data_IF_298966589867
#
_entry.id   IF_298966589867
#
_cell.length_a   1.000
_cell.length_b   1.000
_cell.length_c   1.000
_cell.angle_alpha   90.00
_cell.angle_beta   90.00
_cell.angle_gamma   90.00
#
_symmetry.space_group_name_H-M   'P 1'
#
loop_
_entity.id
_entity.type
_entity.pdbx_description
1 polymer ?
#
# COMPACT_ATOMS: atom_id res chain seq x y z
N UNK A 1 19.73 -18.09 -20.06
CA UNK A 1 19.45 -16.98 -19.73
C UNK A 1 19.26 -15.80 -20.89
N UNK A 2 18.37 -16.08 -21.69
CA UNK A 2 18.64 -15.43 -23.17
C UNK A 2 17.11 -15.17 -23.36
N UNK A 3 16.15 -16.06 -22.94
CA UNK A 3 14.65 -15.77 -23.41
C UNK A 3 13.87 -14.86 -22.65
N UNK A 4 14.50 -14.68 -20.86
CA UNK A 4 13.55 -14.37 -20.22
C UNK A 4 13.98 -12.67 -20.18
N UNK A 5 14.97 -12.16 -20.48
CA UNK A 5 15.24 -10.74 -20.67
C UNK A 5 14.59 -10.22 -21.74
N UNK A 6 14.27 -11.36 -22.97
CA UNK A 6 13.93 -10.22 -24.00
C UNK A 6 12.27 -10.00 -23.78
N UNK A 7 11.00 -11.05 -23.06
CA UNK A 7 10.34 -10.49 -22.52
C UNK A 7 10.28 -9.45 -21.80
N UNK A 8 10.57 -9.21 -20.82
CA UNK A 8 11.19 -8.22 -20.10
C UNK A 8 10.99 -6.58 -20.46
N UNK A 9 11.63 -6.57 -21.70
CA UNK A 9 11.66 -5.00 -21.94
C UNK A 9 10.88 -4.97 -23.03
N UNK A 10 9.84 -5.54 -23.44
CA UNK A 10 8.41 -5.51 -24.25
C UNK A 10 7.72 -5.04 -23.28
N UNK A 11 7.79 -5.36 -22.00
CA UNK A 11 6.80 -4.84 -21.31
C UNK A 11 7.07 -3.80 -20.57
N UNK A 12 7.95 -2.95 -20.61
CA UNK A 12 8.21 -1.33 -20.40
C UNK A 12 7.95 -0.21 -21.57
N UNK A 13 7.60 0.96 -21.29
CA UNK A 13 6.96 2.01 -21.95
C UNK A 13 8.30 3.05 -22.04
N UNK A 14 8.34 3.85 -22.89
CA UNK A 14 9.21 4.77 -22.71
C UNK A 14 9.23 5.63 -21.43
N UNK A 15 10.35 6.47 -20.56
CA UNK A 15 10.09 6.81 -19.71
C UNK A 15 10.22 6.22 -18.51
N UNK A 16 9.85 4.55 -18.89
CA UNK A 16 9.66 3.39 -17.35
C UNK A 16 11.00 2.79 -17.28
N UNK A 17 11.44 2.35 -15.69
CA UNK A 17 12.27 1.64 -15.47
C UNK A 17 11.88 0.16 -14.77
N UNK A 18 12.45 -0.90 -14.66
CA UNK A 18 11.89 -1.98 -14.26
C UNK A 18 13.38 -2.25 -13.09
N UNK A 19 13.12 -2.00 -11.59
CA UNK A 19 13.33 -2.07 -10.45
C UNK A 19 13.25 -3.13 -9.49
N UNK A 20 14.37 -3.37 -8.34
CA UNK A 20 13.83 -4.36 -7.36
C UNK A 20 13.46 -4.03 -6.05
N UNK A 21 11.96 -4.28 -6.23
CA UNK A 21 11.06 -4.02 -5.06
C UNK A 21 10.83 -4.76 -3.78
N UNK A 22 12.08 -4.26 -2.85
CA UNK A 22 12.34 -4.99 -1.62
C UNK A 22 12.90 -6.04 -1.38
N UNK A 23 12.66 -7.40 -1.79
CA UNK A 23 13.67 -8.73 -1.80
C UNK A 23 14.13 -9.19 -3.37
N UNK A 24 15.03 -9.89 -2.84
CA UNK A 24 15.39 -10.20 -4.43
C UNK A 24 14.86 -11.10 -5.18
N UNK A 25 14.48 -10.83 -6.53
CA UNK A 25 13.43 -11.66 -7.70
C UNK A 25 11.92 -10.57 -7.85
N UNK A 26 11.70 -10.00 -6.89
CA UNK A 26 10.54 -8.98 -6.75
C UNK A 26 10.84 -7.88 -7.84
N UNK A 27 9.94 -7.52 -8.99
CA UNK A 27 10.50 -6.42 -9.79
C UNK A 27 8.80 -5.45 -9.66
N UNK A 28 9.07 -4.25 -9.85
CA UNK A 28 8.51 -3.17 -10.09
C UNK A 28 8.69 -2.05 -10.91
N UNK A 29 7.83 -1.81 -11.99
CA UNK A 29 7.44 -1.28 -13.32
C UNK A 29 7.44 0.14 -12.36
N UNK A 30 8.24 1.40 -12.94
CA UNK A 30 7.76 2.66 -12.73
C UNK A 30 8.46 3.64 -13.29
N UNK A 31 8.03 5.20 -13.38
CA UNK A 31 8.48 5.83 -13.98
C UNK A 31 9.62 6.60 -13.36
N UNK A 32 10.68 7.08 -14.48
CA UNK A 32 12.19 7.36 -14.31
C UNK A 32 11.98 8.50 -13.56
N UNK A 33 11.05 9.80 -14.22
CA UNK A 33 10.24 10.55 -13.74
C UNK A 33 9.19 10.57 -13.34
N UNK A 34 8.49 11.16 -12.07
CA UNK A 34 7.50 11.15 -11.49
C UNK A 34 6.98 10.19 -10.08
N UNK A 35 6.10 9.70 -10.26
CA UNK A 35 5.82 8.47 -9.19
C UNK A 35 6.81 7.37 -8.95
N UNK A 36 7.41 7.25 -8.26
CA UNK A 36 7.78 6.05 -7.06
C UNK A 36 7.41 5.72 -6.40
N UNK A 37 7.36 4.25 -5.84
CA UNK A 37 6.89 3.48 -4.69
C UNK A 37 7.96 3.56 -3.20
N UNK A 38 7.24 3.96 -2.11
CA UNK A 38 8.15 5.01 -0.98
C UNK A 38 8.04 3.79 -0.25
N UNK A 39 8.88 3.60 0.93
CA UNK A 39 9.29 2.93 1.84
C UNK A 39 8.03 2.41 2.49
N UNK A 40 6.84 3.41 2.57
CA UNK A 40 5.52 3.27 3.26
C UNK A 40 4.90 2.15 2.94
N UNK A 41 4.99 1.59 1.26
CA UNK A 41 4.49 0.73 1.03
C UNK A 41 5.13 -0.71 1.66
N UNK A 42 6.30 -0.95 1.81
CA UNK A 42 7.16 -1.97 2.42
C UNK A 42 6.24 -2.14 3.89
N UNK A 43 6.51 -0.73 4.31
CA UNK A 43 6.00 -0.23 6.20
C UNK A 43 4.71 -1.60 6.16
N UNK A 44 3.42 -1.10 5.17
CA UNK A 44 2.32 -1.30 5.33
C UNK A 44 2.16 -2.65 5.43
N UNK A 45 2.42 -3.05 3.74
CA UNK A 45 2.75 -4.45 3.41
C UNK A 45 3.24 -5.36 4.67
N UNK A 46 3.83 -5.55 5.49
CA UNK A 46 4.75 -5.85 6.40
C UNK A 46 3.90 -5.92 7.49
N UNK A 47 2.97 -4.74 7.77
CA UNK A 47 1.94 -4.24 8.98
C UNK A 47 0.86 -5.11 9.28
N UNK A 48 0.56 -5.44 7.76
CA UNK A 48 -0.62 -5.91 7.64
C UNK A 48 -1.51 -6.87 7.90
N UNK A 49 0.00 -8.06 8.19
CA UNK A 49 -0.12 -9.82 8.28
C UNK A 49 -0.97 -10.05 7.71
N UNK A 50 -1.53 -10.76 6.61
CA UNK A 50 -2.71 -11.40 5.94
C UNK A 50 -2.92 -12.96 6.49
N UNK A 51 -3.95 -13.11 6.13
CA UNK A 51 -4.33 -14.70 6.60
C UNK A 51 -4.20 -15.38 5.48
N UNK A 52 -3.84 -16.80 5.09
CA UNK A 52 -4.07 -17.43 3.71
C UNK A 52 -5.85 -17.29 2.68
N UNK A 53 -6.74 -17.01 3.80
CA UNK A 53 -7.65 -17.24 2.76
C UNK A 53 -8.16 -15.40 2.97
N UNK A 54 -7.57 -14.03 3.50
CA UNK A 54 -8.12 -13.04 3.44
C UNK A 54 -8.20 -12.90 1.62
N UNK A 55 -9.11 -12.24 1.23
CA UNK A 55 -9.75 -11.41 0.46
C UNK A 55 -9.27 -10.37 0.37
N UNK A 56 -7.81 -9.67 -0.41
CA UNK A 56 -7.29 -8.17 -0.24
C UNK A 56 -7.24 -7.13 -1.19
N UNK A 57 -7.53 -6.21 -0.72
CA UNK A 57 -7.30 -4.87 -1.67
C UNK A 57 -6.38 -4.34 -1.42
N UNK A 58 -5.84 -3.77 -2.23
CA UNK A 58 -5.14 -2.52 -2.13
C UNK A 58 -5.70 -1.09 -2.97
N UNK A 59 -6.09 -0.46 -1.92
CA UNK A 59 -7.01 0.71 -2.22
C UNK A 59 -6.14 1.90 -2.70
N UNK A 60 -6.53 2.73 -3.85
CA UNK A 60 -5.21 3.09 -4.62
C UNK A 60 -3.67 3.03 -4.46
N UNK A 61 -3.81 1.94 -5.50
CA UNK A 61 -2.49 1.07 -5.32
C UNK A 61 -1.53 1.28 -5.87
N UNK A 62 -1.33 2.87 -7.19
CA UNK A 62 -0.39 3.44 -7.53
C UNK A 62 0.13 2.05 -8.40
N UNK A 63 1.39 2.23 -8.80
CA UNK A 63 1.87 1.31 -9.29
C UNK A 63 1.96 -0.46 -8.97
N UNK A 64 1.38 -1.05 -7.63
CA UNK A 64 1.09 -2.00 -7.24
C UNK A 64 1.90 -1.93 -6.40
N UNK A 65 3.14 -1.49 -5.61
CA UNK A 65 4.09 -1.81 -4.70
C UNK A 65 3.43 -2.97 -3.66
N UNK A 66 2.33 -1.68 -3.00
CA UNK A 66 1.99 -3.24 -2.00
C UNK A 66 1.48 -4.36 -2.15
N UNK A 67 0.54 -4.19 -3.34
CA UNK A 67 0.15 -5.27 -3.75
C UNK A 67 0.78 -6.28 -4.68
N UNK A 68 1.76 -6.29 -5.02
CA UNK A 68 3.32 -6.93 -5.65
C UNK A 68 3.58 -7.90 -4.18
N UNK A 69 4.16 -7.02 -3.41
CA UNK A 69 4.80 -7.17 -2.38
C UNK A 69 3.55 -8.48 -1.08
N UNK A 70 2.68 -8.59 -1.08
CA UNK A 70 1.76 -9.27 -0.51
C UNK A 70 1.47 -11.04 -1.61
N UNK A 71 1.23 -10.42 -2.61
CA UNK A 71 1.50 -11.10 -3.64
C UNK A 71 2.55 -12.24 -3.62
N UNK A 72 4.04 -11.79 -3.56
CA UNK A 72 5.12 -12.79 -3.45
C UNK A 72 5.47 -12.89 -2.33
N UNK A 73 5.04 -12.58 -1.14
CA UNK A 73 5.61 -12.48 0.10
C UNK A 73 4.27 -14.06 0.34
N UNK A 74 3.09 -14.21 0.14
CA UNK A 74 1.95 -14.72 0.19
C UNK A 74 1.07 -15.38 -0.78
N UNK A 75 1.66 -16.65 -1.45
CA UNK A 75 1.79 -17.26 -2.75
C UNK A 75 0.14 -17.71 -2.82
N UNK A 76 -0.81 -18.03 -1.45
CA UNK A 76 -2.40 -18.05 -1.68
C UNK A 76 -2.98 -16.96 -1.58
N UNK A 77 -2.72 -15.55 -1.54
CA UNK A 77 -3.37 -14.55 -1.40
C UNK A 77 -3.97 -14.20 -2.73
N UNK A 78 -5.20 -14.28 -3.14
CA UNK A 78 -5.52 -12.95 -4.24
C UNK A 78 -5.60 -11.65 -3.48
N UNK A 79 -5.08 -10.57 -4.59
CA UNK A 79 -5.08 -9.05 -4.54
C UNK A 79 -5.88 -8.46 -5.41
N UNK A 80 -6.62 -7.60 -5.37
CA UNK A 80 -7.10 -6.93 -5.86
C UNK A 80 -6.61 -5.39 -5.40
N UNK A 81 -6.02 -4.48 -6.88
CA UNK A 81 -5.32 -2.89 -6.71
C UNK A 81 -6.41 -2.32 -7.37
N UNK A 82 -6.80 -1.17 -6.89
CA UNK A 82 -7.64 -0.46 -6.88
C UNK A 82 -6.87 0.90 -7.38
N UNK A 83 -6.81 1.60 -8.62
CA UNK A 83 -5.97 2.72 -9.24
C UNK A 83 -6.99 3.75 -10.41
N UNK A 84 -6.95 5.12 -9.79
CA UNK A 84 -7.67 6.26 -10.57
C UNK A 84 -7.11 6.49 -11.67
N UNK A 85 -5.57 6.49 -11.83
CA UNK A 85 -4.39 7.07 -12.68
C UNK A 85 -4.29 5.72 -14.06
N UNK A 86 -4.54 5.84 -15.03
CA UNK A 86 -4.79 4.46 -15.80
C UNK A 86 -3.05 4.46 -16.31
N UNK A 87 -2.41 5.43 -15.90
CA UNK A 87 -0.40 5.27 -16.35
C UNK A 87 0.11 4.25 -14.89
N UNK A 88 -0.50 4.07 -14.14
CA UNK A 88 -0.06 3.70 -12.56
C UNK A 88 -0.68 1.87 -12.81
N UNK A 89 -2.20 2.31 -12.92
CA UNK A 89 -2.71 0.49 -13.11
C UNK A 89 -2.15 0.30 -14.11
N UNK A 90 -1.71 0.54 -15.41
CA UNK A 90 -1.04 -0.08 -16.49
C UNK A 90 0.40 -0.29 -16.26
N UNK A 91 1.05 0.31 -15.20
CA UNK A 91 2.58 -0.49 -14.52
C UNK A 91 1.86 -1.63 -13.49
N UNK A 92 1.34 -1.32 -12.62
CA UNK A 92 1.06 -2.44 -11.95
C UNK A 92 0.42 -3.76 -12.86
N UNK A 93 -0.46 -3.45 -13.61
CA UNK A 93 -1.26 -4.66 -14.42
C UNK A 93 0.30 -5.39 -14.92
N UNK A 94 1.39 -4.41 -15.62
CA UNK A 94 2.20 -4.98 -16.20
C UNK A 94 3.67 -5.94 -14.99
N UNK A 95 3.63 -5.03 -14.25
CA UNK A 95 4.42 -5.49 -13.02
C UNK A 95 3.96 -7.24 -12.21
N UNK A 96 2.46 -6.91 -12.06
CA UNK A 96 1.64 -8.41 -12.13
C UNK A 96 2.66 -9.56 -13.09
N UNK A 97 2.46 -9.36 -14.78
CA UNK A 97 2.77 -10.47 -15.26
C UNK A 97 3.93 -10.30 -15.55
N UNK A 98 4.87 -9.20 -15.02
CA UNK A 98 6.67 -9.63 -14.80
C UNK A 98 6.62 -10.43 -13.97
N UNK A 99 6.21 -10.40 -12.59
CA UNK A 99 6.29 -11.91 -11.73
C UNK A 99 5.68 -12.83 -11.57
N UNK A 100 4.49 -12.64 -12.85
CA UNK A 100 4.24 -14.53 -12.65
C UNK A 100 2.88 -13.98 -11.51
N UNK A 101 2.29 -12.68 -11.29
CA UNK A 101 1.40 -12.95 -10.14
C UNK A 101 -0.18 -12.72 -11.45
N UNK A 102 -0.26 -12.70 -12.67
CA UNK A 102 -1.56 -12.46 -13.37
C UNK A 102 -2.66 -13.31 -12.85
N UNK A 103 -2.64 -14.18 -12.14
CA UNK A 103 -4.10 -15.11 -11.83
C UNK A 103 -3.99 -14.94 -10.87
N UNK A 104 -3.35 -14.12 -10.14
CA UNK A 104 -3.49 -13.66 -8.05
C UNK A 104 -3.65 -12.21 -7.94
N UNK A 105 -3.01 -11.62 -9.13
CA UNK A 105 -3.39 -10.02 -9.18
C UNK A 105 -4.17 -9.37 -10.07
N UNK A 106 -5.46 -9.04 -9.24
CA UNK A 106 -6.33 -8.37 -10.40
C UNK A 106 -5.83 -6.59 -10.08
N UNK A 107 -5.94 -5.98 -11.39
CA UNK A 107 -5.86 -4.23 -11.11
C UNK A 107 -6.73 -4.04 -12.04
N UNK A 108 -7.77 -2.73 -11.19
CA UNK A 108 -8.93 -2.07 -11.43
C UNK A 108 -8.80 -0.92 -11.94
N UNK A 109 -9.18 -0.27 -13.01
CA UNK A 109 -8.95 1.29 -13.34
C UNK A 109 -10.29 1.82 -13.02
N UNK A 110 -10.06 2.87 -11.93
CA UNK A 110 -11.62 3.53 -11.03
C UNK A 110 -10.81 4.53 -10.27
N UNK A 111 -12.21 5.62 -9.83
CA UNK A 111 -12.01 6.22 -8.55
C UNK A 111 -12.54 5.59 -7.56
N UNK A 112 -12.58 5.28 -6.22
CA UNK A 112 -12.26 4.75 -5.06
C UNK A 112 -13.91 5.58 -5.02
N UNK A 113 -14.02 6.86 -5.40
CA UNK A 113 -15.34 7.51 -5.01
C UNK A 113 -16.45 6.87 -5.28
N UNK A 114 -16.23 6.08 -6.51
CA UNK A 114 -17.32 5.51 -7.36
C UNK A 114 -17.39 4.08 -6.87
N UNK A 115 -16.54 3.46 -5.77
CA UNK A 115 -16.05 1.90 -5.86
C UNK A 115 -17.80 1.06 -5.97
N UNK A 116 -18.76 1.42 -5.71
CA UNK A 116 -19.87 0.97 -5.49
C UNK A 116 -20.30 0.41 -7.34
N UNK A 117 -19.78 0.91 -8.20
CA UNK A 117 -19.89 0.38 -9.42
C UNK A 117 -18.53 -0.76 -9.68
N UNK A 118 -17.64 -0.35 -8.78
CA UNK A 118 -16.52 -1.04 -9.87
C UNK A 118 -16.22 -2.22 -8.55
N UNK A 119 -16.10 -2.49 -7.34
CA UNK A 119 -16.10 -3.67 -6.57
C UNK A 119 -17.65 -4.27 -5.52
N UNK A 120 -17.63 -5.24 -5.41
CA UNK A 120 -18.66 -5.66 -4.71
C UNK A 120 -18.81 -5.19 -3.24
N UNK A 121 -19.88 -4.71 -2.71
CA UNK A 121 -19.98 -4.66 -0.84
C UNK A 121 -19.18 -5.57 -0.32
N UNK A 122 -18.37 -5.46 1.30
CA UNK A 122 -17.98 -6.27 1.55
C UNK A 122 -17.24 -7.44 1.18
N UNK A 123 -16.66 -6.94 -0.11
CA UNK A 123 -16.15 -8.36 -0.87
C UNK A 123 -14.70 -8.42 0.08
N UNK A 124 -14.34 -7.69 0.44
CA UNK A 124 -12.63 -8.29 1.29
C UNK A 124 -12.78 -8.30 2.90
N UNK A 125 -11.99 -9.16 2.81
CA UNK A 125 -11.25 -9.53 4.70
C UNK A 125 -10.69 -8.42 4.88
N UNK A 126 -9.41 -7.74 4.51
CA UNK A 126 -8.37 -7.15 3.90
C UNK A 126 -8.46 -5.92 3.34
N UNK A 127 -7.93 -4.91 4.17
CA UNK A 127 -8.28 -3.50 2.60
C UNK A 127 -6.68 -2.99 3.37
N UNK A 128 -5.79 -2.61 2.43
CA UNK A 128 -4.49 -2.06 2.72
C UNK A 128 -4.81 0.10 2.16
N UNK A 129 -4.23 1.05 2.67
CA UNK A 129 -4.35 1.84 1.97
C UNK A 129 -2.93 2.97 2.35
N UNK A 130 -2.31 3.20 1.23
CA UNK A 130 -1.59 4.32 1.58
C UNK A 130 -1.75 5.47 0.91
N UNK A 131 -3.11 6.33 1.42
CA UNK A 131 -3.46 7.64 0.77
C UNK A 131 -2.07 8.15 0.21
N UNK A 132 -2.80 9.57 -0.76
CA UNK A 132 -2.04 10.74 -0.63
C UNK A 132 -2.02 11.36 0.89
N UNK A 133 -1.05 12.09 0.94
CA UNK A 133 -0.95 12.67 2.35
C UNK A 133 -1.39 14.04 2.36
N UNK A 134 -1.77 14.70 1.21
CA UNK A 134 -1.40 16.14 0.96
C UNK A 134 -3.31 16.62 1.06
N UNK A 135 -3.50 17.67 1.57
CA UNK A 135 -4.85 18.21 2.02
C UNK A 135 -4.96 19.23 0.35
N UNK A 136 -5.77 18.50 -0.30
CA UNK A 136 -6.35 19.59 -1.11
C UNK A 136 -6.36 21.04 -0.47
N UNK A 137 -5.35 21.62 -1.53
CA UNK A 137 -5.15 23.29 -1.39
C UNK A 137 -4.06 23.71 0.12
N UNK A 138 -3.47 23.11 0.42
CA UNK A 138 -2.29 22.86 1.55
C UNK A 138 -0.57 22.13 0.12
N UNK A 139 -0.47 23.41 -0.12
CA UNK A 139 1.42 23.20 -0.89
C UNK A 139 1.24 24.14 -1.51
N UNK A 140 3.08 24.29 -2.02
CA UNK A 140 3.16 25.49 -3.15
C UNK A 140 2.18 24.62 -4.42
N UNK A 141 1.26 25.89 -4.93
CA UNK A 141 0.19 25.68 -5.68
C UNK A 141 1.06 25.93 -7.03
N UNK A 142 1.23 24.53 -7.76
CA UNK A 142 1.28 24.55 -9.43
C UNK A 142 1.12 25.63 -10.26
N UNK A 143 2.13 26.40 -10.38
CA UNK A 143 1.42 27.51 -11.28
C UNK A 143 0.58 27.47 -12.72
N UNK A 144 0.55 26.40 -12.90
CA UNK A 144 -0.21 25.70 -13.98
C UNK A 144 -1.44 25.36 -13.54
N UNK A 145 -2.81 26.62 -13.46
CA UNK A 145 -4.37 25.99 -13.52
C UNK A 145 -4.51 24.53 -14.11
N UNK A 146 -4.75 24.03 -14.68
CA UNK A 146 -5.07 23.05 -15.55
C UNK A 146 -4.54 22.00 -14.46
N UNK A 147 -3.10 21.69 -14.71
CA UNK A 147 -2.34 20.59 -13.61
C UNK A 147 -2.97 20.80 -12.21
N UNK A 148 -3.07 21.80 -11.65
CA UNK A 148 -3.87 22.41 -10.44
C UNK A 148 -4.58 21.53 -10.16
N UNK A 149 -5.94 21.84 -11.16
CA UNK A 149 -7.34 20.72 -11.31
C UNK A 149 -7.38 19.62 -11.45
N UNK A 150 -6.52 18.87 -12.42
CA UNK A 150 -6.19 17.97 -12.73
C UNK A 150 -5.41 16.85 -11.52
N UNK A 151 -5.34 17.29 -11.01
CA UNK A 151 -4.24 16.77 -9.21
C UNK A 151 -5.38 17.01 -8.25
N UNK A 152 -6.14 17.82 -8.25
CA UNK A 152 -7.39 18.51 -7.47
C UNK A 152 -8.82 17.20 -7.71
N UNK A 153 -8.80 17.29 -8.87
CA UNK A 153 -9.83 15.70 -8.92
C UNK A 153 -9.53 14.37 -8.95
N UNK A 154 -7.93 14.62 -8.91
CA UNK A 154 -7.58 12.56 -9.03
C UNK A 154 -7.16 12.60 -7.55
N UNK A 155 -7.36 13.77 -6.59
CA UNK A 155 -6.93 13.46 -5.37
C UNK A 155 -8.15 13.30 -4.51
N UNK A 156 -8.52 11.89 -3.63
CA UNK A 156 -9.49 11.45 -2.79
C UNK A 156 -9.13 11.88 -1.55
N UNK A 157 -10.16 12.86 -0.14
CA UNK A 157 -9.88 13.04 0.44
C UNK A 157 -10.34 11.94 1.89
N UNK A 158 -9.56 12.42 2.79
CA UNK A 158 -9.50 10.99 3.69
C UNK A 158 -10.61 10.25 4.14
N UNK A 159 -11.62 11.06 3.95
CA UNK A 159 -12.95 10.77 4.30
C UNK A 159 -13.47 9.70 3.19
N UNK A 160 -13.38 10.27 2.46
CA UNK A 160 -14.01 9.64 1.08
C UNK A 160 -13.16 8.33 1.00
N UNK A 161 -11.71 8.33 1.40
CA UNK A 161 -11.08 7.03 1.53
C UNK A 161 -11.56 5.77 2.61
N UNK A 162 -11.77 6.62 3.91
CA UNK A 162 -12.56 6.19 4.73
C UNK A 162 -13.82 5.44 4.68
N UNK A 163 -14.57 6.17 3.57
CA UNK A 163 -16.12 5.62 2.97
C UNK A 163 -15.66 4.48 2.11
N UNK A 164 -14.80 4.69 0.94
CA UNK A 164 -14.59 3.35 0.48
C UNK A 164 -13.99 2.15 1.30
N UNK A 165 -13.18 2.16 2.44
CA UNK A 165 -12.67 0.82 2.88
C UNK A 165 -14.01 0.80 3.74
N UNK A 166 -14.71 1.39 4.35
CA UNK A 166 -15.83 0.86 4.77
C UNK A 166 -16.91 -0.10 4.04
N UNK A 167 -17.10 0.64 2.42
CA UNK A 167 -17.60 -0.20 1.90
C UNK A 167 -17.05 -1.48 1.12
N UNK A 168 -16.13 -1.53 1.10
CA UNK A 168 -15.10 -2.84 0.73
C UNK A 168 -15.44 -3.72 1.79
N UNK A 169 -14.96 -3.65 2.60
CA UNK A 169 -14.73 -4.57 3.84
C UNK A 169 -15.82 -5.38 4.00
N UNK A 170 -15.83 -6.57 4.43
CA UNK A 170 -16.54 -7.85 5.52
C UNK A 170 -16.62 -7.20 6.81
N UNK A 171 -17.93 -7.90 6.82
CA UNK A 171 -17.86 -7.86 8.60
C UNK A 171 -16.67 -8.20 9.53
N UNK A 172 -16.72 -7.53 10.23
CA UNK A 172 -15.15 -8.06 10.55
C UNK A 172 -14.11 -8.10 10.29
N UNK A 173 -13.92 -7.71 9.03
CA UNK A 173 -12.46 -7.36 8.45
C UNK A 173 -11.88 -6.64 8.79
N UNK A 174 -10.45 -6.36 8.16
CA UNK A 174 -9.78 -5.24 9.08
C UNK A 174 -9.32 -4.22 7.60
N UNK A 175 -9.01 -2.94 7.82
CA UNK A 175 -7.75 -2.32 7.37
C UNK A 175 -6.65 -1.83 7.95
N UNK A 176 -5.80 -1.65 6.88
CA UNK A 176 -4.33 -1.28 7.15
C UNK A 176 -4.08 -0.55 6.55
N UNK A 177 -3.75 1.11 7.35
CA UNK A 177 -3.53 2.43 7.03
C UNK A 177 -2.35 2.66 7.30
N UNK A 178 -0.94 3.19 6.25
CA UNK A 178 0.08 4.48 6.49
C UNK A 178 -0.42 5.74 6.80
N UNK A 179 -0.16 6.68 7.36
CA UNK A 179 -0.49 7.92 7.41
C UNK A 179 0.38 8.79 8.28
N UNK A 180 0.52 9.90 7.70
CA UNK A 180 1.09 11.10 8.58
C UNK A 180 0.75 10.94 10.14
N UNK A 181 1.91 10.93 11.15
CA UNK A 181 1.46 11.34 12.63
C UNK A 181 0.88 12.40 12.98
N UNK A 182 1.74 13.52 12.12
CA UNK A 182 0.51 14.74 12.66
C UNK A 182 -1.03 14.90 12.44
N UNK A 183 -1.42 13.83 11.26
CA UNK A 183 -3.06 13.96 11.40
C UNK A 183 -3.60 12.59 12.17
N UNK A 184 -2.71 12.11 13.19
CA UNK A 184 -3.22 10.91 13.64
C UNK A 184 -4.72 10.91 14.54
N UNK A 185 -5.34 12.20 15.08
CA UNK A 185 -6.01 12.32 15.62
C UNK A 185 -7.32 12.68 14.33
N UNK A 186 -7.38 13.10 13.24
CA UNK A 186 -8.27 13.42 12.14
C UNK A 186 -8.16 11.74 12.12
N UNK A 187 -7.39 11.11 11.94
CA UNK A 187 -7.54 9.50 11.02
C UNK A 187 -8.54 8.79 12.14
N UNK A 188 -7.86 9.34 13.45
CA UNK A 188 -8.49 8.40 14.38
C UNK A 188 -10.24 8.36 14.50
N UNK A 189 -10.49 10.07 14.36
CA UNK A 189 -11.50 9.92 14.23
C UNK A 189 -12.88 9.83 12.97
N UNK A 190 -12.25 10.10 12.24
CA UNK A 190 -13.26 9.35 10.84
C UNK A 190 -13.30 8.40 11.15
N UNK A 191 -12.10 6.88 10.98
CA UNK A 191 -12.17 5.82 11.28
C UNK A 191 -13.25 5.12 12.25
N UNK A 192 -13.41 6.30 13.42
CA UNK A 192 -14.47 5.88 14.43
C UNK A 192 -15.90 6.06 13.75
N UNK A 193 -16.14 7.47 13.46
CA UNK A 193 -17.02 7.99 12.69
C UNK A 193 -18.06 6.54 11.58
N UNK A 194 -16.93 6.12 10.88
CA UNK A 194 -17.38 4.83 9.85
C UNK A 194 -17.18 3.54 10.35
N UNK A 195 -17.30 3.22 12.04
CA UNK A 195 -17.47 2.08 12.60
C UNK A 195 -16.32 1.51 11.74
N UNK A 196 -15.11 1.52 11.75
CA UNK A 196 -13.63 1.33 11.74
C UNK A 196 -13.26 1.55 13.32
N UNK A 197 -13.50 0.43 14.13
CA UNK A 197 -12.35 0.96 15.14
C UNK A 197 -10.83 0.55 14.96
N UNK A 198 -10.42 1.56 15.44
CA UNK A 198 -8.55 1.38 15.80
C UNK A 198 -8.86 0.48 16.40
N UNK A 199 -7.75 -1.08 15.95
CA UNK A 199 -7.48 -2.12 17.11
C UNK A 199 -5.64 -2.18 17.11
N UNK A 200 -5.10 -1.70 16.48
CA UNK A 200 -3.63 -1.17 16.52
C UNK A 200 -2.81 -0.37 15.96
N UNK A 201 -2.00 0.38 16.40
CA UNK A 201 -0.84 1.85 16.34
C UNK A 201 0.18 1.57 16.55
N UNK A 202 1.25 1.58 15.55
CA UNK A 202 2.60 1.78 15.12
C UNK A 202 3.12 3.18 15.06
N UNK A 203 3.83 4.05 15.84
CA UNK A 203 4.63 5.10 15.78
C UNK A 203 5.75 4.80 14.52
N UNK A 204 5.88 5.57 13.55
CA UNK A 204 7.37 4.99 13.00
C UNK A 204 8.16 6.82 12.32
N UNK A 205 9.30 6.26 13.59
CA UNK A 205 10.46 7.79 13.52
C UNK A 205 11.67 7.12 12.48
N UNK A 206 12.06 8.33 12.12
CA UNK A 206 13.58 8.20 11.55
C UNK A 206 14.30 7.80 11.91
N UNK A 207 14.67 7.75 13.19
CA UNK A 207 15.70 7.21 14.30
C UNK A 207 15.26 7.96 15.74
N UNK A 208 15.97 7.66 16.76
CA UNK A 208 15.54 7.40 18.62
C UNK A 208 15.72 8.76 18.43
N UNK A 209 14.90 9.65 19.18
CA UNK A 209 14.65 11.10 19.57
C UNK A 209 14.13 11.87 18.20
N UNK A 210 14.07 11.06 17.09
CA UNK A 210 13.25 11.97 16.47
C UNK A 210 11.81 11.84 16.41
N UNK A 211 10.92 13.14 16.73
CA UNK A 211 9.27 12.70 16.10
C UNK A 211 8.81 11.42 15.39
N UNK A 212 7.90 11.09 15.94
CA UNK A 212 6.88 10.33 14.54
C UNK A 212 6.58 11.04 13.62
N UNK A 213 7.32 10.59 12.42
CA UNK A 213 6.54 11.04 10.71
C UNK A 213 5.05 10.86 10.27
N UNK A 214 5.43 8.86 10.61
CA UNK A 214 4.41 8.27 10.03
C UNK A 214 3.95 7.41 11.06
N UNK A 215 2.29 7.17 10.88
CA UNK A 215 1.83 6.04 11.73
C UNK A 215 1.09 4.74 11.04
N UNK A 216 1.04 3.68 11.59
CA UNK A 216 0.49 2.41 11.07
C UNK A 216 -0.85 2.57 11.85
N UNK A 217 -1.67 2.29 11.44
CA UNK A 217 -2.62 1.66 11.97
C UNK A 217 -3.82 0.72 10.98
N UNK A 218 -3.75 -0.45 12.13
CA UNK A 218 -5.24 -1.38 11.72
C UNK A 218 -6.26 -1.45 12.53
N UNK A 219 -7.66 -1.07 11.66
CA UNK A 219 -8.33 -0.87 12.43
C UNK A 219 -9.68 -1.85 11.27
N UNK A 220 -10.28 -2.04 12.60
CA UNK A 220 -11.65 -3.38 12.62
C UNK A 220 -12.75 -2.87 11.89
N UNK A 221 -13.33 -3.55 10.96
CA UNK A 221 -14.80 -3.17 10.74
C UNK A 221 -15.90 -3.60 11.97
N UNK A 222 -16.56 -2.64 12.66
CA UNK A 222 -17.83 -3.02 14.10
C UNK A 222 -16.92 -3.49 14.97
N UNK A 223 -15.19 -3.56 15.37
CA UNK A 223 -14.94 -3.82 16.24
C UNK A 223 -15.23 -2.82 17.55
N UNK A 224 -15.44 -3.84 18.73
CA UNK A 224 -14.95 -3.29 20.11
C UNK A 224 -14.36 -2.39 20.42
N UNK A 225 -14.04 -1.37 21.07
CA UNK A 225 -13.01 -0.42 21.92
C UNK A 225 -11.91 -0.98 22.15
N UNK A 226 -10.51 -0.33 22.20
CA UNK A 226 -9.85 -0.92 22.73
C UNK A 226 -8.42 -0.94 22.34
N UNK A 227 -7.53 -0.01 21.65
CA UNK A 227 -6.44 0.37 21.02
C UNK A 227 -5.54 -0.38 21.72
N UNK A 228 -5.15 -0.49 20.68
CA UNK A 228 -3.09 -0.84 21.71
C UNK A 228 -2.11 -0.32 20.59
N UNK A 229 -1.40 0.22 21.55
CA UNK A 229 0.06 1.15 21.05
C UNK A 229 1.07 0.19 20.69
N UNK A 230 1.76 0.23 19.86
CA UNK A 230 2.65 -0.96 19.67
C UNK A 230 4.56 -0.21 20.15
N UNK A 231 5.23 -0.77 20.31
CA UNK A 231 6.77 -0.18 20.26
C UNK A 231 6.90 0.69 18.95
N UNK A 232 7.94 1.53 19.12
CA UNK A 232 7.76 2.37 17.77
C UNK A 232 8.81 1.71 17.03
N UNK A 233 8.72 2.03 15.45
CA UNK A 233 9.52 1.53 14.70
C UNK A 233 10.48 2.86 14.20
N UNK A 234 11.51 2.00 14.12
CA UNK A 234 13.07 3.34 13.95
C UNK A 234 13.39 2.98 12.97
N UNK A 235 13.57 3.87 11.16
CA UNK A 235 13.97 3.20 10.13
C UNK A 235 15.86 3.17 9.88
N UNK A 236 16.16 4.35 11.09
CA UNK A 236 17.60 4.56 11.00
C UNK A 236 17.93 4.11 12.12
N UNK A 237 19.22 3.58 12.30
CA UNK A 237 20.18 3.25 13.45
C UNK A 237 19.95 4.93 13.85
N UNK A 238 21.06 5.44 13.84
CA UNK A 238 21.23 7.26 13.56
C UNK A 238 20.69 8.24 12.28
N UNK A 239 20.71 9.67 12.93
CA UNK A 239 20.98 10.48 11.69
C UNK A 239 21.99 10.11 10.67
N UNK A 240 21.43 10.08 9.27
CA UNK A 240 22.35 9.93 8.77
C UNK A 240 23.02 8.42 8.41
N UNK A 241 22.90 7.27 9.33
CA UNK A 241 23.26 5.96 9.77
C UNK A 241 22.47 5.03 8.95
N UNK A 242 23.00 4.45 8.88
CA UNK A 242 22.37 2.98 7.86
C UNK A 242 20.76 2.31 8.17
N UNK A 243 20.20 1.40 7.84
CA UNK A 243 19.15 1.05 8.27
C UNK A 243 18.59 0.53 9.29
N UNK A 244 18.06 0.42 10.59
CA UNK A 244 17.96 0.08 11.80
C UNK A 244 17.54 -1.70 11.79
N UNK A 245 17.91 -2.87 12.52
CA UNK A 245 17.68 -3.85 12.43
C UNK A 245 16.25 -4.35 12.01
N UNK A 246 15.60 -3.56 12.96
CA UNK A 246 13.88 -3.87 12.72
C UNK A 246 13.72 -3.48 11.11
N UNK A 247 14.14 -2.70 9.91
CA UNK A 247 13.86 -2.25 8.60
C UNK A 247 14.37 -3.62 8.32
N UNK A 248 15.98 -4.19 8.59
CA UNK A 248 16.56 -5.13 7.58
C UNK A 248 15.72 -6.46 8.00
N UNK A 249 15.01 -6.72 9.30
CA UNK A 249 13.89 -7.80 9.50
C UNK A 249 12.53 -7.35 8.42
N UNK A 250 12.38 -6.45 8.52
CA UNK A 250 11.03 -6.25 7.49
C UNK A 250 11.46 -6.53 5.89
N UNK A 251 12.80 -5.93 5.84
CA UNK A 251 13.63 -6.16 4.23
C UNK A 251 13.18 -7.93 3.93
N UNK A 252 13.96 -8.62 5.23
CA UNK A 252 13.85 -10.05 5.26
C UNK A 252 12.45 -10.66 4.96
N UNK A 253 11.54 -9.98 6.16
CA UNK A 253 10.47 -10.59 6.25
C UNK A 253 9.76 -10.37 4.71
N UNK A 254 9.83 -9.86 3.70
CA UNK A 254 9.08 -9.16 2.56
C UNK A 254 10.04 -10.65 1.08
N UNK A 255 11.08 -11.31 1.50
CA UNK A 255 11.45 -12.09 0.80
C UNK A 255 10.37 -13.32 1.34
N UNK A 256 10.39 -14.31 -0.16
CA UNK A 256 9.19 -15.05 -0.45
C UNK A 256 9.52 -16.24 1.10
N UNK A 257 8.31 -16.52 1.19
CA UNK A 257 8.35 -17.15 2.69
C UNK A 257 9.13 -18.91 1.63
N UNK A 258 10.21 -19.39 1.85
CA UNK A 258 10.40 -20.90 1.23
C UNK A 258 9.64 -21.93 1.87
N UNK A 259 8.30 -22.09 0.97
CA UNK A 259 7.90 -23.90 1.21
C UNK A 259 8.98 -24.58 1.49
N UNK A 260 9.28 -24.68 2.51
CA UNK A 260 10.36 -25.83 3.37
C UNK A 260 9.72 -27.33 2.39
N UNK A 261 9.42 -27.77 0.98
CA UNK A 261 9.37 -28.84 0.78
C UNK A 261 10.11 -30.18 2.00
N UNK A 262 9.00 -30.35 3.23
CA UNK A 262 9.26 -31.63 3.92
C UNK A 262 9.27 -32.85 2.95
N UNK A 263 11.01 -33.13 2.64
CA UNK A 263 11.46 -34.69 2.25
C UNK A 263 11.32 -35.33 3.92
N UNK A 264 9.98 -35.78 4.03
CA UNK A 264 10.13 -36.43 4.91
C UNK A 264 11.03 -37.93 4.78
#
# INVERSE_FOLDING_TARGET
>A
MTAYTQTTDSMLREGESLDALGSEGLRIIQSIRGFRHSMDALLVAHFAAPRPADRVLDLGCGNGAIALLLAHRHPPLRVVGLEIQPALASQALRGAQVNGFQDRLEIVEGDLRRIGSLLPPAGFDLVLCNPPYREVGRGRLNPDPERRQAKHEMSATLQEVIAAIRYALAPKGRACLIYHASRLADLLTRLRAERLEPKLLRPVHSFLGADAELILVEARREGRPGLRVLPPLFVYQARGGGLSQAMDEIYRDLAPTLVRSGIA
#
